data_IF_773231402782
#
_entry.id   IF_773231402782
#
_cell.length_a   1.000
_cell.length_b   1.000
_cell.length_c   1.000
_cell.angle_alpha   90.00
_cell.angle_beta   90.00
_cell.angle_gamma   90.00
#
_symmetry.space_group_name_H-M   'P 1'
#
loop_
_entity.id
_entity.type
_entity.pdbx_description
1 polymer ?
#
# COMPACT_ATOMS: atom_id res chain seq x y z
N UNK A 1 -9.12 -16.36 1.09
CA UNK A 1 -7.36 -16.77 0.58
C UNK A 1 -6.73 -15.77 1.31
N UNK A 2 -5.73 -15.75 0.90
CA UNK A 2 -4.36 -15.04 0.84
C UNK A 2 -4.69 -13.49 0.49
N UNK A 3 -4.36 -12.39 0.93
CA UNK A 3 -4.67 -10.93 0.13
C UNK A 3 -3.59 -11.17 -0.60
N UNK A 4 -4.06 -10.58 -1.72
CA UNK A 4 -2.94 -10.48 -3.38
C UNK A 4 -1.98 -9.60 -3.20
N UNK A 5 -1.92 -8.30 -2.52
CA UNK A 5 -1.07 -7.61 -2.03
C UNK A 5 0.07 -8.11 -0.74
N UNK A 6 1.24 -8.22 -1.57
CA UNK A 6 2.41 -8.30 -0.93
C UNK A 6 2.89 -7.35 0.29
N UNK A 7 2.33 -6.14 0.12
CA UNK A 7 2.36 -4.98 1.45
C UNK A 7 1.43 -5.74 2.65
N UNK A 8 0.00 -5.99 2.18
CA UNK A 8 -0.74 -6.64 3.20
C UNK A 8 -0.26 -7.80 4.14
N UNK A 9 0.46 -8.91 3.48
CA UNK A 9 1.03 -10.39 4.10
C UNK A 9 1.99 -9.39 4.78
N UNK A 10 3.05 -8.52 4.46
CA UNK A 10 3.55 -8.35 5.74
C UNK A 10 3.34 -7.05 6.66
N UNK A 11 2.02 -6.59 6.72
CA UNK A 11 1.48 -5.76 7.82
C UNK A 11 0.77 -6.77 8.51
N UNK A 12 0.08 -7.92 8.31
CA UNK A 12 -0.26 -8.93 8.82
C UNK A 12 0.46 -9.44 9.64
N UNK A 13 1.89 -10.38 8.79
CA UNK A 13 3.11 -10.94 9.69
C UNK A 13 3.35 -9.97 10.28
N UNK A 14 3.55 -8.93 10.71
CA UNK A 14 4.07 -7.81 11.49
C UNK A 14 3.43 -7.31 12.97
N UNK A 15 1.69 -7.00 12.46
CA UNK A 15 0.89 -6.63 13.07
C UNK A 15 0.10 -7.58 13.97
N UNK A 16 -0.95 -8.42 13.43
CA UNK A 16 -1.66 -9.21 13.11
C UNK A 16 -1.08 -10.54 14.04
N UNK A 17 -0.29 -11.42 13.91
CA UNK A 17 0.62 -12.90 13.68
C UNK A 17 0.63 -13.12 15.44
N UNK A 18 0.92 -11.73 16.19
CA UNK A 18 1.03 -11.75 17.41
C UNK A 18 -0.05 -12.00 18.62
N UNK A 19 -1.09 -11.87 17.68
CA UNK A 19 -2.65 -12.19 18.54
C UNK A 19 -3.32 -13.47 18.17
N UNK A 20 -2.31 -14.03 16.75
CA UNK A 20 -3.24 -15.40 16.43
C UNK A 20 -2.92 -16.30 17.51
N UNK A 21 -3.59 -17.47 17.62
CA UNK A 21 -3.70 -18.42 18.49
C UNK A 21 -2.28 -19.80 18.04
N UNK A 22 -1.34 -20.15 17.95
CA UNK A 22 -0.62 -20.97 17.12
C UNK A 22 -1.12 -21.96 16.64
N UNK A 23 -2.32 -22.57 16.97
CA UNK A 23 -3.15 -23.35 16.45
C UNK A 23 -3.35 -23.18 14.94
N UNK A 24 -3.49 -21.72 14.67
CA UNK A 24 -4.15 -21.48 13.41
C UNK A 24 -3.06 -20.45 12.77
N UNK A 25 -1.87 -20.83 13.32
CA UNK A 25 -0.75 -20.11 12.16
C UNK A 25 0.11 -21.15 10.89
N UNK A 26 -0.67 -22.22 10.68
CA UNK A 26 -0.67 -23.16 9.71
C UNK A 26 -1.24 -22.49 8.53
N UNK A 27 -2.31 -22.13 8.70
CA UNK A 27 -3.25 -20.76 7.33
C UNK A 27 -2.12 -20.44 6.30
N UNK A 28 -2.30 -20.62 5.17
CA UNK A 28 -1.71 -19.85 4.64
C UNK A 28 -1.67 -18.59 4.59
N UNK A 29 -2.36 -17.84 5.12
CA UNK A 29 -2.48 -16.45 5.49
C UNK A 29 -1.15 -15.64 6.39
N UNK A 30 -0.69 -16.11 7.40
CA UNK A 30 -0.08 -16.53 8.67
C UNK A 30 1.71 -16.95 8.37
N UNK A 31 1.60 -17.88 7.06
CA UNK A 31 2.84 -18.35 6.68
C UNK A 31 3.70 -16.93 5.98
N UNK A 32 5.10 -16.97 7.15
CA UNK A 32 6.20 -15.56 6.88
C UNK A 32 6.54 -15.70 5.25
N UNK A 33 6.35 -14.36 5.28
CA UNK A 33 7.17 -13.70 3.65
C UNK A 33 8.66 -14.14 3.61
N UNK A 34 9.34 -14.43 2.47
CA UNK A 34 10.28 -14.99 2.24
C UNK A 34 11.05 -13.73 1.88
N UNK A 35 12.34 -14.14 1.60
CA UNK A 35 13.29 -12.78 1.24
C UNK A 35 13.03 -11.90 0.18
N UNK A 36 12.78 -12.26 -1.23
CA UNK A 36 12.48 -11.97 -2.04
C UNK A 36 11.19 -11.38 -1.41
N UNK A 37 9.36 -11.61 -0.92
CA UNK A 37 8.76 -10.90 -1.04
C UNK A 37 8.88 -9.25 -0.07
N UNK A 38 10.07 -9.82 1.06
CA UNK A 38 10.53 -8.61 1.85
C UNK A 38 11.16 -7.31 0.70
N UNK A 39 12.02 -7.57 0.03
CA UNK A 39 12.83 -7.13 -0.74
C UNK A 39 11.97 -6.41 -1.66
N UNK A 40 11.05 -6.88 -2.39
CA UNK A 40 9.54 -6.12 -3.23
C UNK A 40 8.80 -4.94 -2.30
N UNK A 41 8.88 -5.39 -1.14
CA UNK A 41 8.00 -4.43 -0.21
C UNK A 41 8.65 -3.42 0.02
N UNK A 42 10.10 -3.51 0.38
CA UNK A 42 11.27 -2.57 0.36
C UNK A 42 11.18 -1.88 -0.12
N UNK A 43 11.11 -2.03 -1.93
CA UNK A 43 11.44 -1.19 -2.68
C UNK A 43 10.20 -0.61 -3.08
N UNK A 44 8.86 -1.33 -3.10
CA UNK A 44 7.76 -0.62 -3.57
C UNK A 44 8.01 0.91 -2.27
N UNK A 45 8.16 0.41 -0.70
CA UNK A 45 7.98 1.05 0.26
C UNK A 45 8.61 2.93 -0.27
N UNK A 46 10.41 2.24 -0.62
CA UNK A 46 11.32 3.32 -0.73
C UNK A 46 10.76 4.13 -2.31
N UNK A 47 10.50 3.47 -3.29
CA UNK A 47 9.92 4.12 -5.04
C UNK A 47 8.92 5.26 -4.18
N UNK A 48 7.90 4.78 -3.20
CA UNK A 48 6.51 5.65 -2.61
C UNK A 48 7.56 6.96 -1.98
N UNK A 49 8.37 6.65 -0.89
CA UNK A 49 9.05 7.98 -0.15
C UNK A 49 9.55 8.66 -1.67
N UNK A 50 10.29 7.93 -2.56
CA UNK A 50 11.34 8.76 -3.59
C UNK A 50 10.14 10.01 -4.40
N UNK A 51 9.04 8.91 -4.64
CA UNK A 51 7.73 9.96 -5.34
C UNK A 51 7.40 11.08 -4.47
N UNK A 52 6.94 10.69 -2.83
CA UNK A 52 6.48 11.95 -2.60
C UNK A 52 7.17 13.15 -2.15
N UNK A 53 8.98 12.69 -1.84
CA UNK A 53 9.58 13.63 -1.36
C UNK A 53 9.71 15.01 -2.96
N UNK A 54 10.08 14.06 -4.18
CA UNK A 54 10.02 14.96 -5.13
C UNK A 54 8.26 15.95 -5.36
N UNK A 55 7.39 15.44 -4.82
CA UNK A 55 5.95 15.93 -5.70
C UNK A 55 6.31 17.72 -3.99
N UNK A 56 6.92 17.45 -3.35
CA UNK A 56 7.60 18.24 -2.42
C UNK A 56 8.65 19.62 -2.84
N UNK A 57 9.36 18.94 -3.92
CA UNK A 57 10.65 20.01 -4.65
C UNK A 57 9.72 20.82 -5.56
N UNK A 58 8.26 20.40 -6.65
CA UNK A 58 8.07 21.25 -7.20
C UNK A 58 7.92 23.10 -6.87
N UNK A 59 8.87 23.69 -7.16
CA UNK A 59 8.76 25.20 -7.29
C UNK A 59 7.02 25.52 -7.50
N UNK A 60 6.22 25.95 -7.22
CA UNK A 60 4.96 26.69 -7.06
C UNK A 60 4.89 27.80 -8.07
N UNK A 61 5.50 27.43 -9.43
CA UNK A 61 5.24 28.17 -10.87
C UNK A 61 4.22 27.28 -11.69
N UNK A 62 3.60 26.54 -11.12
CA UNK A 62 2.38 25.96 -11.94
C UNK A 62 0.60 25.23 -10.79
N UNK A 63 0.69 26.22 -9.72
CA UNK A 63 -0.41 26.13 -8.96
C UNK A 63 -1.42 26.91 -9.63
N UNK A 64 -1.66 27.45 -10.31
CA UNK A 64 -2.61 27.83 -10.98
C UNK A 64 -3.40 27.32 -12.55
N UNK A 65 -2.90 25.49 -12.55
CA UNK A 65 -3.86 24.58 -13.24
C UNK A 65 -5.21 24.69 -13.06
N UNK A 66 -6.35 24.92 -13.13
CA UNK A 66 -7.63 24.87 -12.66
C UNK A 66 -7.59 23.32 -12.60
N UNK A 67 -7.90 22.85 -11.07
CA UNK A 67 -8.28 21.61 -10.93
C UNK A 67 -9.64 21.02 -11.35
N UNK A 68 -9.92 20.66 -12.42
CA UNK A 68 -10.97 19.86 -13.21
C UNK A 68 -11.68 19.33 -12.14
N UNK A 69 -12.77 20.27 -11.56
CA UNK A 69 -13.64 19.75 -10.53
C UNK A 69 -14.39 18.53 -11.41
N UNK A 70 -14.75 17.41 -11.10
CA UNK A 70 -15.70 16.41 -11.70
C UNK A 70 -16.61 17.02 -11.29
N UNK A 71 -17.35 16.91 -13.29
CA UNK A 71 -18.44 17.16 -13.62
C UNK A 71 -19.82 16.12 -13.01
N UNK A 72 -20.22 16.01 -11.95
CA UNK A 72 -21.20 15.72 -11.15
C UNK A 72 -22.31 15.89 -12.82
N UNK A 73 -22.76 14.06 -12.97
CA UNK A 73 -23.80 14.18 -14.28
C UNK A 73 -24.21 13.13 -13.01
N UNK A 74 -25.57 13.64 -12.48
CA UNK A 74 -26.71 12.63 -11.83
C UNK A 74 -27.10 11.94 -13.38
N UNK A 75 -27.67 10.56 -13.21
CA UNK A 75 -28.68 10.67 -13.91
C UNK A 75 -29.34 9.08 -12.97
N UNK A 76 -30.49 9.68 -13.05
CA UNK A 76 -31.88 9.22 -11.95
C UNK A 76 -33.16 8.78 -13.20
N UNK A 77 -33.13 8.33 -13.55
CA UNK A 77 -34.51 7.22 -13.58
C UNK A 77 -34.64 5.95 -14.70
#
# INVERSE_FOLDING_TARGET
SAPPNKEKIHDIQKKVLQYVPPDLRSDPLYIVPDAADRAEVAATKRFRRQKAVQKKKRPAANADAPRNKRAAESDNQ
#
